data_IF_790350313883
#
_entry.id   IF_790350313883
#
_cell.length_a   1.000
_cell.length_b   1.000
_cell.length_c   1.000
_cell.angle_alpha   90.00
_cell.angle_beta   90.00
_cell.angle_gamma   90.00
#
_symmetry.space_group_name_H-M   'P 1'
#
loop_
_entity.id
_entity.type
_entity.pdbx_description
1 polymer ?
#
# COMPACT_ATOMS: atom_id res chain seq x y z
N UNK A 1 -13.53 19.41 6.97
CA UNK A 1 -13.50 20.08 5.59
C UNK A 1 -12.22 19.76 4.45
N UNK A 2 -12.24 18.77 3.60
CA UNK A 2 -12.95 18.37 2.70
C UNK A 2 -13.65 16.82 2.92
N UNK A 3 -15.16 16.29 2.84
CA UNK A 3 -16.11 17.00 2.52
C UNK A 3 -15.97 17.86 1.00
N UNK A 4 -15.63 17.32 -0.22
CA UNK A 4 -16.20 17.73 -1.46
C UNK A 4 -16.15 16.91 -2.18
N UNK A 5 -17.02 15.41 -2.51
CA UNK A 5 -17.53 15.26 -3.57
C UNK A 5 -19.04 14.59 -3.83
N UNK A 6 -20.03 15.40 -3.67
CA UNK A 6 -21.42 15.13 -4.00
C UNK A 6 -21.94 13.66 -3.80
N UNK A 7 -22.77 13.65 -2.78
CA UNK A 7 -24.13 12.55 -2.51
C UNK A 7 -24.82 12.62 -3.70
N UNK A 8 -24.36 11.73 -4.58
CA UNK A 8 -25.20 11.17 -5.43
C UNK A 8 -25.31 9.60 -5.08
N UNK A 9 -26.30 9.71 -4.25
CA UNK A 9 -27.08 8.11 -4.39
C UNK A 9 -27.32 8.03 -5.75
N UNK A 10 -26.60 6.55 -6.38
CA UNK A 10 -27.16 6.13 -7.51
C UNK A 10 -26.38 4.52 -6.70
N UNK A 11 -28.09 3.64 -6.97
CA UNK A 11 -27.87 2.97 -6.74
C UNK A 11 -27.44 2.01 -8.47
N UNK A 12 -26.26 1.66 -8.30
CA UNK A 12 -26.00 0.63 -9.43
C UNK A 12 -25.58 -0.60 -8.49
N UNK A 13 -26.15 -1.79 -8.97
CA UNK A 13 -26.27 -2.58 -8.86
C UNK A 13 -25.54 -3.86 -9.37
N UNK A 14 -24.08 -3.69 -9.10
CA UNK A 14 -23.40 -4.32 -9.78
C UNK A 14 -22.74 -5.43 -9.00
N UNK A 15 -22.88 -6.86 -8.98
CA UNK A 15 -22.37 -8.11 -8.01
C UNK A 15 -21.03 -7.95 -8.09
N UNK A 16 -20.14 -7.89 -6.96
CA UNK A 16 -18.33 -7.88 -6.78
C UNK A 16 -18.55 -9.68 -6.75
N UNK A 17 -17.13 -9.55 -7.37
CA UNK A 17 -16.81 -11.16 -7.28
C UNK A 17 -16.55 -11.16 -6.29
N UNK A 18 -17.03 -12.44 -5.96
CA UNK A 18 -16.74 -13.00 -4.66
C UNK A 18 -15.49 -13.34 -4.10
N UNK A 19 -15.48 -12.93 -2.62
CA UNK A 19 -14.21 -12.85 -2.17
C UNK A 19 -13.01 -11.41 -1.69
N UNK A 20 -12.74 -11.22 -0.60
CA UNK A 20 -12.05 -10.31 -0.51
C UNK A 20 -12.43 -9.21 -0.37
N UNK A 21 -13.21 -8.20 -0.43
CA UNK A 21 -13.74 -7.51 -0.26
C UNK A 21 -14.37 -6.77 0.82
N UNK A 22 -14.83 -7.27 2.18
CA UNK A 22 -15.76 -7.36 3.28
C UNK A 22 -14.85 -6.92 4.06
N UNK A 23 -15.72 -6.10 5.08
CA UNK A 23 -14.22 -5.62 6.63
C UNK A 23 -13.87 -6.63 7.06
N UNK A 24 -12.92 -6.52 7.72
CA UNK A 24 -12.08 -7.25 8.79
C UNK A 24 -13.18 -7.97 9.35
N UNK A 25 -12.61 -9.12 10.00
CA UNK A 25 -13.35 -9.43 11.35
C UNK A 25 -12.88 -9.35 12.50
N UNK A 26 -13.56 -9.02 13.83
CA UNK A 26 -12.84 -8.80 15.28
C UNK A 26 -11.66 -9.24 15.21
N UNK A 27 -11.50 -11.08 15.06
CA UNK A 27 -10.84 -11.83 15.33
C UNK A 27 -9.38 -11.55 14.17
N UNK A 28 -9.17 -11.08 12.69
CA UNK A 28 -8.46 -10.11 12.37
C UNK A 28 -7.66 -8.88 12.71
N UNK A 29 -8.82 -8.50 13.35
CA UNK A 29 -8.58 -7.05 13.90
C UNK A 29 -7.44 -7.21 15.47
N UNK A 30 -7.66 -8.27 15.95
CA UNK A 30 -6.81 -8.78 17.52
C UNK A 30 -5.79 -8.99 16.46
N UNK A 31 -5.74 -10.12 15.75
CA UNK A 31 -4.20 -10.72 15.13
C UNK A 31 -3.22 -9.48 14.63
N UNK A 32 -4.10 -8.42 14.23
CA UNK A 32 -3.26 -7.10 13.91
C UNK A 32 -2.56 -6.52 14.92
N UNK A 33 -3.33 -6.35 15.70
CA UNK A 33 -2.93 -5.52 17.19
C UNK A 33 -1.44 -6.61 17.66
N UNK A 34 -1.82 -8.08 17.99
CA UNK A 34 -0.83 -8.87 18.43
C UNK A 34 0.73 -8.59 17.60
N UNK A 35 0.19 -8.11 16.60
CA UNK A 35 1.35 -7.89 15.83
C UNK A 35 2.32 -7.43 16.54
N UNK A 36 1.90 -5.60 16.84
CA UNK A 36 2.15 -4.72 17.26
C UNK A 36 3.06 -5.29 18.76
N UNK A 37 3.27 -6.76 18.66
CA UNK A 37 3.63 -6.55 20.21
C UNK A 37 5.14 -7.45 20.00
N UNK A 38 5.31 -7.95 18.67
CA UNK A 38 6.40 -8.18 18.07
C UNK A 38 7.21 -7.58 17.06
N UNK A 39 8.64 -6.78 18.13
CA UNK A 39 9.49 -5.98 17.03
C UNK A 39 10.08 -7.48 16.44
N UNK A 40 10.26 -6.38 15.15
CA UNK A 40 10.86 -7.70 14.06
C UNK A 40 12.52 -7.95 14.73
N UNK A 41 12.78 -9.05 14.16
CA UNK A 41 14.04 -9.43 14.25
C UNK A 41 15.16 -8.87 13.34
N UNK A 42 16.41 -8.57 13.21
CA UNK A 42 17.25 -8.06 12.00
C UNK A 42 17.06 -9.11 11.04
N UNK A 43 17.87 -10.28 11.62
CA UNK A 43 17.45 -11.51 10.20
C UNK A 43 16.20 -11.82 9.55
N UNK A 44 14.85 -12.30 10.15
CA UNK A 44 13.41 -11.93 9.65
C UNK A 44 13.66 -10.41 8.85
N UNK A 45 13.91 -9.30 9.11
CA UNK A 45 13.78 -8.20 7.88
C UNK A 45 14.80 -8.32 7.27
N UNK A 46 16.15 -8.70 7.15
CA UNK A 46 17.09 -9.28 6.43
C UNK A 46 16.66 -10.25 4.98
N UNK A 47 15.76 -11.41 5.95
CA UNK A 47 15.30 -12.06 4.73
C UNK A 47 13.60 -11.57 3.80
N UNK A 48 13.38 -11.06 4.64
CA UNK A 48 12.13 -9.97 3.79
C UNK A 48 12.72 -9.33 2.87
N UNK A 49 13.71 -8.83 2.93
CA UNK A 49 14.72 -7.55 2.21
C UNK A 49 15.09 -8.36 1.18
N UNK A 50 15.29 -9.69 1.36
CA UNK A 50 16.04 -10.18 -0.11
C UNK A 50 14.54 -11.08 -0.97
N UNK A 51 14.06 -11.23 -0.43
CA UNK A 51 12.66 -11.52 -0.94
C UNK A 51 11.62 -10.76 -2.11
N UNK A 52 11.62 -9.06 -1.21
CA UNK A 52 10.77 -8.19 -1.75
C UNK A 52 12.02 -7.15 -2.65
N UNK A 53 13.06 -7.42 -3.00
CA UNK A 53 14.05 -6.76 -3.36
C UNK A 53 13.60 -7.28 -5.10
N UNK A 54 12.43 -6.21 -5.54
CA UNK A 54 12.22 -6.65 -7.07
C UNK A 54 12.45 -5.33 -7.68
N UNK A 55 13.60 -6.13 -8.12
CA UNK A 55 14.49 -5.26 -9.74
C UNK A 55 13.69 -5.19 -10.63
N UNK A 56 12.28 -6.09 -10.76
CA UNK A 56 11.83 -5.81 -12.14
C UNK A 56 10.22 -4.84 -11.91
N UNK A 57 9.99 -4.27 -13.40
CA UNK A 57 9.05 -3.35 -13.11
C UNK A 57 7.45 -4.35 -13.09
N UNK A 58 6.53 -3.94 -11.86
CA UNK A 58 5.91 -4.44 -11.35
C UNK A 58 4.54 -4.03 -11.18
N UNK A 59 3.62 -4.34 -12.34
CA UNK A 59 2.17 -3.90 -12.16
C UNK A 59 1.35 -4.82 -12.42
N UNK A 60 -0.38 -4.15 -11.31
CA UNK A 60 -1.47 -4.66 -11.08
C UNK A 60 -2.46 -4.23 -11.15
N UNK A 61 -3.48 -4.80 -10.45
CA UNK A 61 -5.02 -3.71 -9.69
C UNK A 61 -4.93 -3.92 -8.51
N UNK A 62 -5.53 -3.14 -7.69
CA UNK A 62 -5.84 -2.48 -6.68
C UNK A 62 -7.35 -2.65 -6.50
N UNK A 63 -7.76 -3.41 -5.36
CA UNK A 63 -9.37 -2.86 -4.39
C UNK A 63 -8.65 -1.84 -3.12
N UNK A 64 -9.48 -0.92 -3.26
CA UNK A 64 -9.21 -0.33 -1.93
C UNK A 64 -10.78 -0.17 -1.09
N UNK A 65 -10.53 -0.60 0.45
CA UNK A 65 -11.73 -0.62 1.19
C UNK A 65 -11.64 0.71 1.91
N UNK A 66 -12.21 1.42 2.20
CA UNK A 66 -12.44 2.44 3.96
C UNK A 66 -13.07 2.11 4.62
N UNK A 67 -12.75 1.62 5.48
CA UNK A 67 -14.50 1.21 6.96
C UNK A 67 -14.47 2.35 7.29
N UNK A 68 -15.36 2.77 7.52
CA UNK A 68 -15.53 3.80 8.81
C UNK A 68 -16.68 3.07 10.05
N UNK A 69 -16.41 3.50 10.74
CA UNK A 69 -17.51 2.86 11.67
C UNK A 69 -19.22 2.98 11.84
N UNK A 70 -18.99 4.35 11.39
CA UNK A 70 -19.99 5.73 11.11
C UNK A 70 -20.73 5.22 9.94
N UNK A 71 -20.51 4.52 9.09
CA UNK A 71 -21.00 4.65 7.85
C UNK A 71 -21.46 2.81 8.02
N UNK A 72 -22.86 2.66 7.03
CA UNK A 72 -23.45 1.21 6.92
C UNK A 72 -22.51 0.42 6.18
N UNK A 73 -21.98 0.79 5.17
CA UNK A 73 -21.17 0.49 4.36
C UNK A 73 -19.84 0.84 3.71
N UNK A 74 -18.72 0.03 3.81
CA UNK A 74 -17.47 0.17 3.71
C UNK A 74 -16.91 1.64 2.10
N UNK A 75 -16.46 2.51 1.94
CA UNK A 75 -16.30 3.07 0.75
C UNK A 75 -15.08 2.25 -0.22
N UNK A 76 -15.50 2.14 -1.48
CA UNK A 76 -14.64 1.10 -2.00
C UNK A 76 -13.79 2.15 -3.64
N UNK A 77 -13.06 1.95 -3.40
CA UNK A 77 -12.17 2.26 -4.60
C UNK A 77 -11.20 0.57 -5.59
N UNK A 78 -10.92 1.30 -6.82
CA UNK A 78 -10.70 0.64 -7.64
C UNK A 78 -9.65 0.88 -8.50
N UNK A 79 -8.63 0.52 -9.24
CA UNK A 79 -7.39 0.71 -10.05
C UNK A 79 -6.16 0.15 -10.26
N UNK A 80 -5.75 0.75 -10.62
CA UNK A 80 -4.04 0.05 -11.71
C UNK A 80 -3.07 1.31 -10.69
N UNK A 81 -1.79 0.18 -10.82
CA UNK A 81 -0.85 0.60 -10.08
C UNK A 81 0.71 0.02 -11.10
N UNK A 82 1.53 0.96 -11.04
CA UNK A 82 2.86 0.48 -12.04
C UNK A 82 3.62 0.80 -11.03
N UNK A 83 4.63 -0.06 -10.59
CA UNK A 83 6.26 0.44 -9.61
C UNK A 83 7.51 0.13 -11.06
N UNK A 84 8.07 1.21 -11.00
CA UNK A 84 9.02 0.62 -11.67
C UNK A 84 11.02 1.23 -11.14
N UNK A 85 11.47 0.37 -10.62
CA UNK A 85 12.57 0.91 -9.81
C UNK A 85 13.26 2.40 -10.10
N UNK A 86 13.62 2.08 -11.77
CA UNK A 86 13.83 3.67 -12.60
C UNK A 86 12.93 4.75 -12.55
N UNK A 87 11.55 4.39 -12.64
CA UNK A 87 10.81 5.40 -12.94
C UNK A 87 9.75 5.98 -11.42
N UNK A 88 9.98 5.46 -10.72
CA UNK A 88 9.06 5.53 -9.28
C UNK A 88 7.69 4.74 -9.65
N UNK A 89 6.70 5.13 -9.19
CA UNK A 89 5.82 4.90 -8.98
C UNK A 89 4.29 5.71 -9.45
N UNK A 90 3.09 4.99 -10.27
CA UNK A 90 2.28 5.29 -10.39
C UNK A 90 1.08 4.76 -9.92
N UNK A 91 -0.08 5.61 -9.53
CA UNK A 91 -1.02 4.36 -8.73
C UNK A 91 -2.62 5.37 -9.74
N UNK A 92 -3.14 5.26 -10.46
CA UNK A 92 -4.32 4.90 -11.34
C UNK A 92 -5.63 4.54 -10.49
N UNK A 93 -6.41 5.55 -9.96
CA UNK A 93 -7.24 4.96 -9.16
C UNK A 93 -8.57 5.02 -10.40
N UNK A 94 -9.43 4.44 -11.02
CA UNK A 94 -10.29 4.53 -11.95
C UNK A 94 -11.69 4.65 -11.94
N UNK A 95 -11.91 4.40 -10.27
CA UNK A 95 -13.74 4.17 -9.14
C UNK A 95 -13.15 4.47 -8.16
N UNK A 96 -14.27 5.41 -7.70
CA UNK A 96 -15.50 5.98 -8.30
C UNK A 96 -15.45 7.28 -8.82
N UNK A 97 -13.72 7.45 -8.47
CA UNK A 97 -13.08 8.84 -9.16
C UNK A 97 -12.00 8.89 -10.23
N UNK A 98 -11.75 8.97 -11.36
CA UNK A 98 -10.35 8.85 -11.67
C UNK A 98 -9.64 10.16 -11.21
N UNK A 99 -8.37 9.30 -10.68
CA UNK A 99 -7.53 10.14 -10.07
C UNK A 99 -6.17 9.63 -10.30
N UNK A 100 -4.97 10.22 -11.19
CA UNK A 100 -3.77 9.93 -11.46
C UNK A 100 -3.35 10.45 -10.21
N UNK A 101 -2.09 9.17 -9.71
CA UNK A 101 -1.07 10.03 -8.73
C UNK A 101 0.63 9.24 -9.32
N UNK A 102 1.61 10.29 -9.43
CA UNK A 102 2.90 9.53 -9.98
C UNK A 102 4.00 10.37 -8.93
N UNK A 103 4.70 9.07 -8.16
CA UNK A 103 5.55 9.16 -7.43
C UNK A 103 6.89 8.77 -8.25
N UNK A 104 7.73 10.15 -8.21
CA UNK A 104 9.08 10.34 -9.32
C UNK A 104 10.08 11.08 -8.68
N UNK A 105 11.31 11.01 -8.01
CA UNK A 105 12.12 11.86 -7.72
C UNK A 105 11.63 12.71 -6.50
N UNK A 106 11.26 12.02 -5.90
CA UNK A 106 10.74 12.03 -3.87
C UNK A 106 9.41 13.47 -4.67
N UNK A 107 8.80 13.71 -5.61
CA UNK A 107 8.07 14.59 -5.94
C UNK A 107 6.62 13.93 -6.18
N UNK A 108 5.32 14.18 -5.46
CA UNK A 108 4.28 13.53 -5.37
C UNK A 108 3.08 14.45 -7.02
N UNK A 109 3.04 14.06 -7.60
CA UNK A 109 2.12 14.47 -8.65
C UNK A 109 0.45 14.09 -8.81
N UNK A 110 -0.18 15.01 -8.69
CA UNK A 110 -1.76 14.43 -8.58
C UNK A 110 -2.32 15.16 -9.98
N UNK A 111 -2.95 14.24 -10.41
CA UNK A 111 -4.36 14.57 -11.22
C UNK A 111 -5.59 13.97 -10.93
N UNK A 112 -6.18 15.12 -10.81
CA UNK A 112 -7.39 15.11 -10.09
C UNK A 112 -8.75 14.88 -11.54
N UNK A 113 -10.16 14.47 -11.45
CA UNK A 113 -10.60 13.99 -12.45
C UNK A 113 -11.33 15.19 -13.26
N UNK A 114 -11.15 15.99 -12.52
CA UNK A 114 -11.14 17.78 -13.35
C UNK A 114 -9.91 17.84 -14.21
N UNK A 115 -9.01 17.18 -14.28
CA UNK A 115 -7.91 17.36 -14.77
C UNK A 115 -6.62 18.04 -14.46
N UNK A 116 -7.09 18.63 -12.83
CA UNK A 116 -6.06 19.69 -12.52
C UNK A 116 -5.46 18.92 -11.90
N UNK A 117 -3.94 19.81 -11.73
CA UNK A 117 -2.88 18.87 -11.58
C UNK A 117 -2.09 19.74 -10.59
N UNK A 118 -1.79 19.23 -9.07
CA UNK A 118 -1.07 19.45 -8.27
C UNK A 118 0.36 18.28 -7.97
N UNK A 119 1.15 19.53 -7.35
CA UNK A 119 2.34 19.07 -6.84
C UNK A 119 2.81 19.48 -5.34
N UNK A 120 3.19 18.30 -4.73
CA UNK A 120 3.41 17.99 -3.53
C UNK A 120 4.59 17.73 -3.09
N UNK A 121 5.19 18.30 -2.87
CA UNK A 121 6.53 19.14 -1.96
C UNK A 121 6.53 18.19 -0.71
N UNK A 122 7.45 17.57 0.06
CA UNK A 122 7.18 17.69 1.31
C UNK A 122 7.20 18.40 2.50
N UNK A 123 6.72 19.62 2.12
CA UNK A 123 7.21 20.70 2.80
C UNK A 123 5.58 21.51 2.33
N UNK A 124 4.60 21.03 2.07
CA UNK A 124 3.72 21.39 0.87
C UNK A 124 2.26 21.01 1.93
N UNK A 125 1.60 22.18 3.04
CA UNK A 125 0.72 21.33 3.50
C UNK A 125 -0.78 20.80 2.88
N UNK A 126 -0.79 19.54 2.68
CA UNK A 126 -1.64 18.81 2.24
C UNK A 126 -1.74 17.60 3.16
N UNK A 127 -2.85 16.35 2.86
CA UNK A 127 -3.47 15.55 3.44
C UNK A 127 -1.67 14.84 3.78
N UNK A 128 -1.15 14.15 5.30
CA UNK A 128 -0.20 13.66 5.26
C UNK A 128 -0.39 12.01 4.74
N UNK A 129 -1.42 11.29 4.83
CA UNK A 129 -1.93 10.20 4.23
C UNK A 129 -2.17 9.90 2.89
N UNK A 130 -2.18 10.97 1.94
CA UNK A 130 -2.30 10.98 0.16
C UNK A 130 -0.57 11.05 -0.05
N UNK A 131 0.37 11.86 0.86
CA UNK A 131 1.33 11.56 0.28
C UNK A 131 2.36 10.93 0.83
N UNK A 132 2.56 9.76 2.01
CA UNK A 132 3.12 9.07 2.91
C UNK A 132 2.63 7.83 2.26
N UNK A 133 1.64 7.16 1.71
CA UNK A 133 1.01 5.94 1.79
C UNK A 133 2.36 5.12 0.15
N UNK A 134 1.72 6.71 -1.28
CA UNK A 134 2.61 6.10 -2.21
C UNK A 134 3.88 5.89 -1.98
N UNK A 135 5.32 6.88 -0.78
CA UNK A 135 6.35 6.86 -0.38
C UNK A 135 6.50 5.78 0.14
N UNK A 136 5.97 5.29 1.03
CA UNK A 136 5.71 3.92 1.72
C UNK A 136 5.81 3.16 0.72
N UNK A 137 4.82 2.41 -0.44
CA UNK A 137 4.55 1.53 -1.12
C UNK A 137 6.04 1.71 -2.06
N UNK A 138 6.11 2.75 -2.44
CA UNK A 138 7.54 2.68 -3.53
C UNK A 138 8.85 1.97 -2.71
N UNK A 139 9.05 2.61 -1.13
CA UNK A 139 10.08 1.94 -0.41
C UNK A 139 9.81 0.67 0.03
N UNK A 140 8.66 -0.14 0.38
CA UNK A 140 8.68 -1.21 0.25
C UNK A 140 8.77 -2.60 -0.73
N UNK A 141 8.41 -1.67 -2.15
CA UNK A 141 8.24 -2.72 -3.37
C UNK A 141 9.71 -2.62 -3.68
N UNK A 142 10.27 -1.32 -3.73
CA UNK A 142 11.67 -1.08 -3.88
C UNK A 142 12.71 -2.57 -2.58
N UNK A 143 11.81 -2.80 -2.28
CA UNK A 143 12.59 -3.97 -0.74
C UNK A 143 14.03 -2.66 0.14
N UNK A 144 13.45 -1.61 0.04
CA UNK A 144 14.07 -0.96 1.04
C UNK A 144 13.55 -0.82 2.96
N UNK A 145 14.15 -1.99 3.14
CA UNK A 145 14.17 -2.19 4.54
C UNK A 145 14.74 -1.04 5.56
N UNK A 146 15.59 -0.33 4.78
CA UNK A 146 16.74 0.24 5.64
C UNK A 146 16.08 1.71 5.81
N UNK A 147 15.18 2.38 4.55
CA UNK A 147 14.53 3.51 4.37
C UNK A 147 13.01 3.49 5.42
N UNK A 148 12.84 1.87 5.39
CA UNK A 148 11.48 1.57 5.96
C UNK A 148 11.93 1.86 7.62
N UNK A 149 13.02 1.32 8.13
CA UNK A 149 13.83 1.73 9.75
C UNK A 149 13.83 2.84 9.67
N UNK A 150 14.01 3.74 9.28
CA UNK A 150 14.95 4.70 9.35
C UNK A 150 13.09 5.89 10.36
N UNK A 151 12.04 5.76 9.43
CA UNK A 151 11.14 5.95 9.80
C UNK A 151 9.97 5.60 10.74
N UNK A 152 10.25 4.31 10.52
CA UNK A 152 8.92 3.36 11.56
C UNK A 152 10.00 2.39 12.36
N UNK A 153 8.99 1.92 13.59
CA UNK A 153 9.40 0.71 14.65
C UNK A 153 8.87 -0.56 13.35
N UNK A 154 9.54 -1.56 13.17
CA UNK A 154 9.29 -2.57 12.77
C UNK A 154 8.23 -4.12 12.98
N UNK A 155 7.65 -4.42 12.74
CA UNK A 155 7.06 -5.99 13.75
C UNK A 155 6.77 -6.70 12.76
N UNK A 156 7.26 -8.34 13.53
CA UNK A 156 6.89 -9.18 12.50
C UNK A 156 6.51 -10.44 13.37
N UNK A 157 5.53 -11.20 12.82
CA UNK A 157 5.86 -12.26 13.74
C UNK A 157 7.01 -13.61 14.24
N UNK A 158 7.24 -13.65 14.88
CA UNK A 158 8.36 -14.68 15.26
C UNK A 158 8.55 -15.98 14.68
N UNK A 159 7.37 -16.54 14.36
CA UNK A 159 6.91 -17.52 13.57
C UNK A 159 6.85 -18.07 12.17
N UNK A 160 7.71 -16.97 11.22
CA UNK A 160 8.11 -17.19 9.55
C UNK A 160 9.40 -17.63 9.62
N UNK A 161 9.19 -19.12 9.94
CA UNK A 161 10.82 -19.65 9.48
C UNK A 161 11.17 -19.44 8.43
N UNK A 162 11.84 -18.82 7.93
CA UNK A 162 12.25 -18.15 6.27
C UNK A 162 13.96 -19.00 6.56
N UNK A 163 13.99 -19.92 6.69
CA UNK A 163 15.23 -21.15 6.38
C UNK A 163 15.68 -21.68 7.72
N UNK A 164 15.01 -23.38 7.73
CA UNK A 164 15.88 -24.27 7.95
C UNK A 164 16.48 -24.84 6.64
N UNK A 165 18.20 -24.84 6.95
CA UNK A 165 18.48 -25.32 5.46
C UNK A 165 17.92 -27.26 5.41
N UNK A 166 16.70 -27.33 4.82
CA UNK A 166 15.91 -28.83 4.42
C UNK A 166 17.08 -29.33 3.24
N UNK A 167 17.78 -29.88 3.67
CA UNK A 167 18.56 -31.01 2.79
C UNK A 167 17.71 -31.66 2.34
N UNK A 168 16.30 -31.94 1.89
CA UNK A 168 15.14 -32.80 1.32
C UNK A 168 14.94 -32.30 0.01
N UNK A 169 14.79 -32.90 -1.02
CA UNK A 169 13.88 -32.02 -2.26
C UNK A 169 12.16 -31.75 -2.24
N UNK A 170 11.76 -30.54 -1.53
CA UNK A 170 10.15 -30.48 -1.45
C UNK A 170 9.31 -30.45 -2.61
N UNK A 171 8.67 -31.65 -2.69
CA UNK A 171 8.02 -31.27 -3.87
C UNK A 171 6.74 -30.39 -3.88
N UNK A 172 6.72 -29.60 -2.86
CA UNK A 172 5.61 -28.50 -3.01
C UNK A 172 5.96 -27.23 -2.54
N UNK A 173 5.88 -25.69 -3.08
CA UNK A 173 5.99 -24.81 -2.41
C UNK A 173 5.30 -24.59 -1.28
N UNK A 174 5.84 -24.37 -0.03
CA UNK A 174 5.44 -23.80 1.16
C UNK A 174 4.97 -22.51 0.82
N UNK A 175 3.83 -22.63 1.22
CA UNK A 175 3.13 -21.30 1.03
C UNK A 175 3.55 -19.81 2.44
N UNK A 176 4.70 -19.50 1.95
CA UNK A 176 5.68 -18.42 3.12
C UNK A 176 4.97 -17.00 2.88
N UNK A 177 3.88 -17.39 3.73
CA UNK A 177 3.05 -15.49 3.34
C UNK A 177 4.03 -14.75 4.77
N UNK A 178 4.40 -13.65 4.37
CA UNK A 178 5.01 -12.54 5.34
C UNK A 178 4.28 -11.75 5.74
N UNK A 179 3.96 -10.99 6.94
CA UNK A 179 3.50 -10.27 6.88
C UNK A 179 4.44 -9.19 8.18
N UNK A 180 4.43 -7.71 7.61
CA UNK A 180 5.83 -6.72 8.16
C UNK A 180 4.19 -5.44 9.02
N UNK A 181 4.71 -5.37 9.98
CA UNK A 181 3.82 -4.20 11.02
C UNK A 181 5.18 -3.12 11.07
N UNK A 182 4.65 -1.98 10.49
CA UNK A 182 5.19 -0.37 10.54
C UNK A 182 4.36 0.50 11.62
N UNK A 183 5.52 1.08 12.53
CA UNK A 183 4.12 1.96 13.39
C UNK A 183 5.60 3.04 13.30
N UNK A 184 5.07 4.62 12.43
CA UNK A 184 5.72 5.44 13.23
C UNK A 184 6.33 5.98 13.90
N UNK A 185 7.48 6.15 13.91
CA UNK A 185 8.28 6.97 15.10
C UNK A 185 8.34 8.61 15.54
N UNK A 186 7.77 9.17 14.07
CA UNK A 186 7.26 10.61 14.99
C UNK A 186 5.94 10.61 15.16
N UNK A 187 5.82 10.71 16.45
CA UNK A 187 4.32 11.08 17.57
C UNK A 187 3.02 11.70 16.30
N UNK A 188 3.37 12.74 15.69
CA UNK A 188 2.37 13.33 14.64
C UNK A 188 1.88 13.04 13.59
N UNK A 189 2.94 11.97 13.23
CA UNK A 189 2.71 10.97 12.05
C UNK A 189 2.15 9.95 12.67
N UNK A 190 2.22 9.37 14.24
CA UNK A 190 1.47 8.23 14.48
C UNK A 190 0.02 8.62 14.54
N UNK A 191 0.20 9.87 14.96
CA UNK A 191 -1.03 10.19 15.64
C UNK A 191 -2.03 11.15 14.04
N UNK A 192 -1.85 10.71 13.30
CA UNK A 192 -2.62 11.05 11.77
C UNK A 192 -2.83 10.05 10.72
N UNK A 193 -1.76 9.25 11.44
CA UNK A 193 -1.90 7.85 9.95
C UNK A 193 -2.14 6.31 10.98
N UNK A 194 -2.11 6.31 11.96
CA UNK A 194 -2.31 5.02 12.70
C UNK A 194 -1.21 3.86 12.37
N UNK A 195 -1.41 2.31 12.78
CA UNK A 195 -0.86 1.46 12.06
C UNK A 195 -0.85 0.73 10.71
N UNK A 196 0.38 0.56 10.06
CA UNK A 196 0.22 0.12 9.14
C UNK A 196 0.94 -1.26 8.87
N UNK A 197 0.08 -2.35 8.10
CA UNK A 197 0.26 -4.13 8.31
C UNK A 197 0.27 -4.06 6.71
N UNK A 198 1.44 -4.75 6.39
CA UNK A 198 1.46 -5.35 5.20
C UNK A 198 1.66 -7.13 5.23
N UNK A 199 1.17 -7.38 4.05
CA UNK A 199 0.95 -9.37 3.82
C UNK A 199 1.29 -9.30 2.31
N UNK A 200 2.16 -10.25 2.21
CA UNK A 200 2.31 -11.39 1.05
C UNK A 200 2.95 -12.41 1.06
N UNK A 201 3.17 -12.46 -0.03
CA UNK A 201 4.48 -14.07 -0.37
C UNK A 201 5.41 -13.15 -1.20
N UNK A 202 5.90 -13.21 -2.48
CA UNK A 202 6.72 -13.21 -3.18
C UNK A 202 6.91 -11.73 -3.62
N UNK A 203 5.69 -11.22 -3.90
CA UNK A 203 4.59 -10.09 -3.78
C UNK A 203 4.53 -9.89 -2.51
N UNK A 204 3.79 -8.43 -2.71
CA UNK A 204 2.88 -7.69 -1.61
C UNK A 204 1.78 -7.98 -2.16
N UNK A 205 0.05 -8.66 -1.43
CA UNK A 205 -0.76 -8.81 -1.81
C UNK A 205 -1.59 -8.07 -1.18
N UNK A 206 -1.40 -7.50 0.24
CA UNK A 206 -2.38 -6.98 1.04
C UNK A 206 -1.65 -5.90 2.05
N UNK A 207 -2.38 -4.43 2.37
CA UNK A 207 -1.95 -3.55 3.03
C UNK A 207 -3.23 -2.48 3.32
N UNK A 208 -2.93 -2.94 4.93
CA UNK A 208 -3.76 -2.12 6.41
C UNK A 208 -3.09 -1.42 6.95
N UNK A 209 -4.06 -0.41 6.91
CA UNK A 209 -3.64 0.97 7.54
C UNK A 209 -5.35 1.55 8.95
N UNK A 210 -4.68 1.13 9.73
CA UNK A 210 -5.57 1.77 11.09
C UNK A 210 -5.57 3.18 11.18
N UNK A 211 -6.72 3.77 11.14
CA UNK A 211 -6.78 5.57 11.43
C UNK A 211 -6.07 6.10 12.89
N UNK A 212 -6.47 4.68 14.06
CA UNK A 212 -5.74 5.04 14.80
C UNK A 212 -4.83 3.69 15.76
N UNK A 213 -3.72 3.88 16.74
CA UNK A 213 -3.02 2.49 17.20
C UNK A 213 -4.15 1.92 18.26
N UNK A 214 -4.41 2.28 18.94
CA UNK A 214 -5.75 1.92 20.31
C UNK A 214 -7.39 1.67 19.66
N UNK A 215 -7.22 2.67 18.69
CA UNK A 215 -8.82 2.28 17.68
C UNK A 215 -8.96 1.66 16.50
N UNK A 216 -8.96 0.86 16.34
CA UNK A 216 -8.84 0.35 14.98
C UNK A 216 -10.14 0.18 14.26
N UNK A 217 -11.34 0.64 14.49
CA UNK A 217 -12.78 0.24 14.08
C UNK A 217 -12.57 0.95 13.19
N UNK A 218 -11.89 1.89 12.49
CA UNK A 218 -11.90 2.79 11.10
C UNK A 218 -10.49 2.99 10.73
N UNK A 219 -10.58 1.97 9.44
CA UNK A 219 -9.04 1.64 8.72
C UNK A 219 -9.45 1.40 7.35
N UNK A 220 -8.25 1.65 6.61
CA UNK A 220 -7.76 1.26 5.16
C UNK A 220 -7.73 -0.37 4.70
N UNK A 221 -8.17 -1.29 3.75
CA UNK A 221 -7.78 -2.40 3.17
C UNK A 221 -6.90 -1.82 2.00
N UNK A 222 -6.27 -2.39 1.32
CA UNK A 222 -5.93 -2.59 -0.04
C UNK A 222 -5.65 -3.93 -0.42
N UNK A 223 -6.02 -4.16 -1.92
CA UNK A 223 -5.64 -5.82 -1.50
C UNK A 223 -4.98 -5.18 -3.15
N UNK A 224 -3.97 -6.17 -3.49
CA UNK A 224 -3.16 -6.20 -4.88
C UNK A 224 -3.72 -7.66 -5.47
N UNK A 225 -3.95 -7.46 -6.82
CA UNK A 225 -4.04 -8.51 -7.58
C UNK A 225 -4.24 -8.63 -9.22
N UNK A 226 -3.86 -9.65 -9.73
CA UNK A 226 -3.65 -9.43 -11.19
C UNK A 226 -1.78 -8.36 -11.24
N UNK A 227 -1.06 -9.12 -10.63
CA UNK A 227 0.10 -8.66 -10.01
C UNK A 227 0.84 -9.69 -11.31
N UNK A 228 1.77 -8.45 -12.41
CA UNK A 228 2.99 -9.26 -12.90
C UNK A 228 4.21 -8.31 -12.94
N UNK A 229 5.11 -9.14 -13.46
CA UNK A 229 6.30 -8.41 -13.61
C UNK A 229 7.22 -8.64 -14.88
N UNK A 230 8.01 -7.58 -15.50
CA UNK A 230 8.12 -7.38 -16.92
C UNK A 230 8.26 -6.50 -17.42
N UNK A 231 8.97 -6.04 -18.57
CA UNK A 231 9.36 -4.58 -19.12
C UNK A 231 7.57 -4.03 -19.19
N UNK A 232 7.67 -2.49 -18.81
CA UNK A 232 6.56 -1.61 -18.95
C UNK A 232 6.54 -1.59 -20.88
N UNK A 233 5.23 -1.32 -21.57
CA UNK A 233 4.84 -1.21 -22.83
C UNK A 233 4.87 1.17 -22.49
N UNK A 234 5.08 1.48 -24.04
CA UNK A 234 5.36 2.67 -24.15
C UNK A 234 4.04 3.79 -23.10
N UNK A 235 3.01 2.83 -23.61
CA UNK A 235 2.10 3.52 -22.60
C UNK A 235 2.33 3.60 -21.23
N UNK A 236 2.08 2.40 -20.38
CA UNK A 236 2.43 2.70 -19.16
C UNK A 236 3.83 3.70 -18.92
N UNK A 237 5.09 3.76 -19.50
CA UNK A 237 6.41 4.50 -19.44
C UNK A 237 5.47 5.71 -19.66
N UNK A 238 4.33 6.32 -20.30
CA UNK A 238 4.45 7.48 -20.84
C UNK A 238 3.30 8.41 -19.61
N UNK A 239 2.54 6.95 -18.70
CA UNK A 239 2.01 8.04 -17.47
C UNK A 239 3.20 8.20 -16.28
N UNK A 240 3.93 7.78 -16.26
CA UNK A 240 5.31 8.68 -15.48
C UNK A 240 5.70 9.88 -16.03
N UNK A 241 5.28 10.56 -16.98
CA UNK A 241 5.40 11.60 -17.76
C UNK A 241 4.36 12.89 -16.93
N UNK A 242 3.82 12.49 -16.21
CA UNK A 242 2.60 13.86 -15.55
C UNK A 242 3.53 14.56 -15.07
N UNK A 243 3.20 16.14 -15.31
CA UNK A 243 3.82 17.28 -15.00
C UNK A 243 5.05 17.61 -15.45
N UNK A 244 5.76 17.04 -16.44
CA UNK A 244 6.97 17.40 -17.32
C UNK A 244 6.66 18.86 -18.25
N UNK A 245 5.46 19.69 -17.82
CA UNK A 245 4.82 20.33 -19.01
C UNK A 245 6.02 21.46 -17.92
N UNK A 246 6.53 21.35 -16.68
CA UNK A 246 7.20 22.64 -16.08
C UNK A 246 8.57 23.06 -16.26
N UNK A 247 9.24 23.01 -17.86
CA UNK A 247 10.54 23.74 -17.96
C UNK A 247 10.18 23.93 -19.20
N UNK A 248 9.75 25.00 -20.15
CA UNK A 248 9.78 26.43 -20.73
C UNK A 248 9.77 27.41 -20.39
#
# INVERSE_FOLDING_TARGET
MLCCLCIAASSANEHPPAGNNEPLTQAQLADIQALYTQPASTEALSALAQQLNLQLDTRGQFVQLRHLQVLKKPLLSQGQFIFSPTQGLVWQQQRPFKTLMVLKDQQLIQQNSQGKIQHFSAEANGNPIAQQLPRLLQAIMAGDIDALSAGFNLFMPATQSVIQPVIQPATKPENRSWQLGLQAKDPQVQSSMGNITLSGDTLIRSLIMTSNQADISDYTQIQFTLTQQGPLSETELALFSLGNESAK
#
